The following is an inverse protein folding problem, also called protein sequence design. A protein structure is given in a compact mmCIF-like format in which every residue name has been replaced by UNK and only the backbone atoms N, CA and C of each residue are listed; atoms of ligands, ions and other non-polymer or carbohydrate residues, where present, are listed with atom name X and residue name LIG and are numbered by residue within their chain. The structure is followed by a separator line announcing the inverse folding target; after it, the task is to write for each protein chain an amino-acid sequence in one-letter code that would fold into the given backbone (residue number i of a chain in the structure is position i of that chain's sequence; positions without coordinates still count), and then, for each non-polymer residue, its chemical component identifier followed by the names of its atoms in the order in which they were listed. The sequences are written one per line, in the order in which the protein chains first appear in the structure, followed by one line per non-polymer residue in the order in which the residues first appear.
data_IF_050913446260
#
_entry.id   IF_050913446260
#
_cell.length_a   1.000
_cell.length_b   1.000
_cell.length_c   1.000
_cell.angle_alpha   90.00
_cell.angle_beta   90.00
_cell.angle_gamma   90.00
#
_symmetry.space_group_name_H-M   'P 1'
#
loop_
_entity.id
_entity.type
_entity.pdbx_description
1 polymer ?
#
# COMPACT_ATOMS: atom_id res chain seq x y z
N UNK A 1 36.75 2.77 -43.88
CA UNK A 1 35.62 2.60 -43.25
C UNK A 1 35.85 2.92 -42.06
N UNK A 2 35.26 3.77 -41.18
CA UNK A 2 35.72 4.43 -39.01
C UNK A 2 34.98 3.42 -38.78
N UNK A 3 36.29 3.13 -37.71
CA UNK A 3 35.85 1.97 -36.57
C UNK A 3 35.01 2.52 -35.60
N UNK A 4 34.68 3.89 -35.61
CA UNK A 4 33.68 4.34 -34.92
C UNK A 4 32.20 3.74 -35.40
N UNK A 5 31.95 4.30 -36.54
CA UNK A 5 30.59 3.40 -37.66
C UNK A 5 30.16 2.14 -37.12
N UNK A 6 31.60 1.23 -37.04
CA UNK A 6 31.29 -0.23 -36.81
C UNK A 6 30.84 -0.38 -35.53
N UNK A 7 31.88 0.33 -34.52
CA UNK A 7 31.33 -0.09 -32.88
C UNK A 7 30.00 -0.04 -33.21
N UNK A 8 29.63 1.59 -33.81
CA UNK A 8 28.25 1.96 -32.95
C UNK A 8 27.35 0.95 -33.77
N UNK A 9 27.41 0.29 -34.66
CA UNK A 9 26.92 -0.67 -35.39
C UNK A 9 26.67 -1.80 -34.53
N UNK A 10 27.91 -2.58 -34.11
CA UNK A 10 27.52 -4.19 -32.90
C UNK A 10 27.38 -3.11 -32.09
N UNK A 11 27.25 -2.34 -31.28
CA UNK A 11 26.43 -1.46 -30.06
C UNK A 11 24.81 -1.96 -30.41
N UNK A 12 24.42 -1.18 -31.76
CA UNK A 12 23.16 -0.95 -31.81
C UNK A 12 22.40 -2.95 -31.72
N UNK A 13 23.41 -3.59 -32.67
CA UNK A 13 23.12 -4.80 -33.20
C UNK A 13 23.04 -5.88 -31.44
N UNK A 14 23.92 -5.74 -30.82
CA UNK A 14 23.71 -6.34 -29.67
C UNK A 14 22.37 -5.74 -28.46
N UNK A 15 22.59 -4.50 -28.41
CA UNK A 15 21.12 -3.77 -28.10
C UNK A 15 19.94 -4.30 -28.35
N UNK A 16 19.63 -4.56 -29.94
CA UNK A 16 18.25 -4.88 -30.23
C UNK A 16 18.25 -6.55 -30.18
N UNK A 17 19.76 -7.04 -30.15
CA UNK A 17 19.60 -8.70 -29.27
C UNK A 17 18.70 -8.87 -28.39
N UNK A 18 19.32 -7.89 -27.63
CA UNK A 18 18.94 -8.17 -25.60
C UNK A 18 17.42 -7.47 -25.67
N UNK A 19 16.90 -6.55 -26.64
CA UNK A 19 15.55 -6.18 -27.01
C UNK A 19 14.30 -6.82 -27.20
N UNK A 20 14.88 -8.16 -27.66
CA UNK A 20 14.16 -8.77 -28.91
C UNK A 20 13.12 -9.58 -27.85
N UNK A 21 13.70 -10.40 -26.61
CA UNK A 21 13.08 -10.87 -25.68
C UNK A 21 11.88 -10.21 -24.76
N UNK A 22 12.00 -8.86 -24.73
CA UNK A 22 10.83 -8.09 -23.90
C UNK A 22 10.00 -7.94 -24.77
N UNK A 23 10.47 -7.38 -26.03
CA UNK A 23 9.25 -7.01 -27.29
C UNK A 23 8.68 -8.36 -27.23
N UNK A 24 9.06 -9.29 -27.37
CA UNK A 24 8.09 -11.04 -27.46
C UNK A 24 6.61 -10.67 -26.09
N UNK A 25 7.63 -10.76 -24.63
CA UNK A 25 6.91 -10.66 -23.43
C UNK A 25 5.93 -9.33 -23.36
N UNK A 26 6.36 -8.27 -24.24
CA UNK A 26 5.26 -7.16 -24.27
C UNK A 26 4.39 -7.72 -25.45
N UNK A 27 4.54 -8.44 -26.30
CA UNK A 27 3.45 -8.82 -27.07
C UNK A 27 2.53 -9.92 -26.68
N UNK A 28 2.79 -10.83 -25.94
CA UNK A 28 2.16 -11.80 -25.01
C UNK A 28 1.35 -11.60 -24.16
N UNK A 29 2.01 -10.58 -23.57
CA UNK A 29 0.80 -9.60 -22.38
C UNK A 29 -0.34 -8.63 -23.30
N UNK A 30 0.16 -8.52 -24.67
CA UNK A 30 -0.94 -7.87 -24.88
C UNK A 30 -2.11 -8.82 -25.76
N UNK A 31 -1.53 -9.38 -26.14
CA UNK A 31 -2.48 -10.40 -26.95
C UNK A 31 -3.37 -11.46 -25.64
N UNK A 32 -2.53 -11.52 -24.17
CA UNK A 32 -3.20 -12.05 -23.12
C UNK A 32 -4.50 -10.87 -22.61
N UNK A 33 -4.25 -9.67 -22.60
CA UNK A 33 -5.34 -8.39 -22.31
C UNK A 33 -5.84 -8.49 -23.05
N UNK A 34 -6.50 -8.70 -24.74
CA UNK A 34 -7.20 -8.61 -25.40
C UNK A 34 -7.87 -9.89 -25.61
N UNK A 35 -7.51 -11.12 -24.98
CA UNK A 35 -8.51 -12.39 -24.75
C UNK A 35 -9.16 -11.90 -23.64
N UNK A 36 -8.59 -11.11 -22.86
CA UNK A 36 -10.02 -11.06 -21.70
C UNK A 36 -10.82 -10.11 -22.01
N UNK A 37 -10.69 -9.02 -22.29
CA UNK A 37 -11.33 -8.19 -23.51
C UNK A 37 -12.68 -9.08 -24.01
N UNK A 38 -11.90 -9.87 -24.83
CA UNK A 38 -13.38 -10.61 -25.75
C UNK A 38 -13.81 -11.46 -25.27
N UNK A 39 -12.72 -12.04 -23.55
CA UNK A 39 -13.97 -13.41 -22.64
C UNK A 39 -15.43 -12.22 -21.78
N UNK A 40 -14.45 -10.82 -21.22
CA UNK A 40 -15.41 -9.71 -21.27
C UNK A 40 -16.75 -9.67 -22.18
N UNK A 41 -16.61 -9.17 -23.22
CA UNK A 41 -17.74 -8.79 -24.53
C UNK A 41 -18.38 -10.26 -24.58
N UNK A 42 -17.78 -11.39 -24.42
CA UNK A 42 -18.83 -12.52 -24.76
C UNK A 42 -19.43 -12.62 -23.12
N UNK A 43 -18.85 -12.19 -21.81
CA UNK A 43 -19.54 -12.46 -20.75
C UNK A 43 -20.86 -10.61 -20.45
N UNK A 44 -20.98 -9.84 -21.53
CA UNK A 44 -21.85 -9.25 -21.56
C UNK A 44 -22.64 -9.54 -22.37
N UNK A 45 -22.70 -9.77 -23.61
CA UNK A 45 -23.52 -10.87 -24.54
C UNK A 45 -24.09 -11.87 -24.16
N UNK A 46 -23.77 -12.48 -22.72
CA UNK A 46 -24.92 -13.32 -21.99
C UNK A 46 -25.10 -13.17 -20.83
N UNK A 47 -25.01 -11.66 -20.46
CA UNK A 47 -25.46 -10.69 -19.31
C UNK A 47 -27.33 -10.80 -19.22
N UNK A 48 -28.04 -10.59 -20.29
CA UNK A 48 -29.29 -10.42 -20.37
C UNK A 48 -29.87 -11.84 -20.37
N UNK A 49 -29.56 -13.13 -20.80
CA UNK A 49 -29.76 -14.34 -20.54
C UNK A 49 -29.65 -14.88 -19.52
N UNK A 50 -28.31 -14.48 -18.94
CA UNK A 50 -28.69 -15.09 -17.75
C UNK A 50 -29.28 -14.26 -16.64
N UNK A 51 -29.79 -13.24 -16.95
CA UNK A 51 -30.15 -12.47 -15.71
C UNK A 51 -32.18 -12.70 -15.99
N UNK A 52 -32.72 -13.35 -16.94
CA UNK A 52 -33.73 -14.02 -17.91
C UNK A 52 -34.07 -15.38 -17.19
N UNK A 53 -33.08 -16.05 -17.49
CA UNK A 53 -32.68 -17.60 -16.89
C UNK A 53 -32.25 -17.94 -15.45
N UNK A 54 -31.44 -16.90 -15.03
CA UNK A 54 -30.86 -16.95 -13.44
C UNK A 54 -31.56 -17.82 -12.19
N UNK A 55 -32.81 -16.54 -12.49
CA UNK A 55 -33.72 -16.99 -11.57
C UNK A 55 -34.78 -18.31 -11.35
N UNK A 56 -34.76 -19.29 -12.40
CA UNK A 56 -35.14 -20.44 -13.18
C UNK A 56 -33.73 -21.65 -12.17
N UNK A 57 -32.69 -20.97 -12.07
CA UNK A 57 -31.22 -22.26 -11.57
C UNK A 57 -31.33 -21.71 -10.47
N UNK A 58 -31.76 -20.85 -9.57
CA UNK A 58 -31.19 -20.66 -8.28
C UNK A 58 -30.29 -19.70 -8.40
N UNK A 59 -29.62 -19.24 -9.45
CA UNK A 59 -28.37 -18.41 -9.62
C UNK A 59 -29.12 -17.00 -9.41
N UNK A 60 -28.72 -15.97 -8.40
CA UNK A 60 -29.51 -14.63 -8.55
C UNK A 60 -28.17 -14.25 -9.26
N UNK A 61 -27.99 -13.53 -10.14
CA UNK A 61 -27.22 -12.41 -11.45
C UNK A 61 -26.32 -12.15 -10.36
N UNK A 62 -25.35 -12.69 -9.82
CA UNK A 62 -24.10 -11.61 -9.41
C UNK A 62 -23.57 -10.50 -10.39
N UNK A 63 -24.39 -9.93 -10.69
CA UNK A 63 -24.09 -8.97 -12.42
C UNK A 63 -24.39 -7.33 -12.75
N UNK A 64 -24.02 -6.52 -11.08
CA UNK A 64 -24.43 -5.14 -10.89
C UNK A 64 -24.19 -4.85 -9.65
N UNK A 65 -23.37 -4.23 -9.58
CA UNK A 65 -23.60 -3.36 -8.39
C UNK A 65 -24.19 -2.56 -8.02
N UNK A 66 -25.38 -3.11 -7.82
CA UNK A 66 -26.52 -2.08 -7.17
C UNK A 66 -25.67 -0.43 -6.43
N UNK A 67 -26.10 0.45 -7.50
CA UNK A 67 -25.68 1.60 -7.13
C UNK A 67 -25.91 2.12 -5.21
N UNK A 68 -25.00 1.64 -4.45
CA UNK A 68 -25.10 2.35 -2.90
C UNK A 68 -25.89 3.75 -3.76
N UNK A 69 -26.71 3.34 -2.50
CA UNK A 69 -27.52 5.41 -2.81
C UNK A 69 -26.39 6.06 -1.93
N UNK A 70 -26.11 7.42 -3.02
CA UNK A 70 -25.56 7.87 -2.97
C UNK A 70 -25.63 8.84 -1.32
N UNK A 71 -24.31 8.87 -0.85
CA UNK A 71 -24.35 9.92 0.57
C UNK A 71 -25.60 10.76 0.01
N UNK A 72 -26.87 10.87 1.15
CA UNK A 72 -27.64 12.37 0.72
C UNK A 72 -26.50 13.08 1.33
N UNK A 73 -26.67 14.53 0.75
CA UNK A 73 -26.05 15.46 1.31
C UNK A 73 -26.69 15.76 2.48
N UNK A 74 -26.36 15.64 3.35
CA UNK A 74 -26.58 16.51 5.02
C UNK A 74 -27.39 17.70 4.43
N UNK A 75 -28.38 17.70 4.41
CA UNK A 75 -29.18 19.08 4.49
C UNK A 75 -28.84 20.02 5.69
N UNK A 76 -29.30 21.33 5.99
CA UNK A 76 -28.59 21.74 7.18
C UNK A 76 -30.22 22.00 8.02
N UNK A 77 -30.41 20.26 9.30
CA UNK A 77 -31.26 20.35 9.87
C UNK A 77 -31.15 19.00 9.97
N UNK A 78 -29.76 18.71 11.25
CA UNK A 78 -29.55 17.39 11.99
C UNK A 78 -29.89 18.40 13.59
N UNK A 79 -30.79 17.69 14.17
CA UNK A 79 -31.54 18.55 15.62
C UNK A 79 -30.55 18.02 16.48
N UNK A 80 -30.43 18.74 17.39
CA UNK A 80 -29.00 18.79 18.33
C UNK A 80 -29.61 17.35 18.72
N UNK A 81 -28.46 16.69 18.85
CA UNK A 81 -28.59 15.73 20.38
C UNK A 81 -28.85 15.93 21.60
N UNK A 82 -29.68 15.50 21.44
CA UNK A 82 -30.10 15.32 23.42
C UNK A 82 -29.15 15.10 24.39
N UNK A 83 -28.53 15.67 25.21
CA UNK A 83 -27.07 15.56 25.80
C UNK A 83 -27.32 13.92 26.62
N UNK A 84 -27.32 13.29 26.30
CA UNK A 84 -27.22 12.11 26.81
C UNK A 84 -26.20 11.79 28.09
N UNK A 85 -26.23 11.63 28.88
CA UNK A 85 -25.22 11.79 29.56
C UNK A 85 -23.79 11.26 29.62
N UNK A 86 -22.83 11.99 29.29
CA UNK A 86 -21.07 11.60 28.66
C UNK A 86 -21.02 9.79 29.27
N UNK A 87 -20.52 9.11 28.45
CA UNK A 87 -20.37 7.83 28.77
C UNK A 87 -18.93 7.74 29.54
N UNK A 88 -19.49 7.95 30.73
CA UNK A 88 -18.36 7.44 32.05
C UNK A 88 -17.28 6.97 31.73
N UNK A 89 -16.27 6.88 31.44
CA UNK A 89 -14.69 6.43 30.59
C UNK A 89 -14.38 5.05 31.57
N UNK A 90 -15.57 4.10 31.85
CA UNK A 90 -15.28 2.88 32.20
C UNK A 90 -14.06 2.67 30.96
N UNK A 91 -12.90 2.14 31.66
CA UNK A 91 -11.62 2.07 31.06
C UNK A 91 -11.61 0.83 30.11
N UNK A 92 -12.14 0.63 29.00
CA UNK A 92 -12.33 -0.42 28.12
C UNK A 92 -11.35 -0.94 27.92
N UNK A 93 -10.69 -1.92 28.67
CA UNK A 93 -9.63 -3.05 27.90
C UNK A 93 -9.36 -2.95 26.49
N UNK A 94 -8.80 -2.36 25.91
CA UNK A 94 -8.30 -2.25 24.68
C UNK A 94 -8.97 -4.13 23.77
N UNK A 95 -9.73 -4.08 22.96
CA UNK A 95 -10.18 -5.41 22.62
C UNK A 95 -8.47 -6.31 22.26
N UNK A 96 -8.38 -7.24 23.45
CA UNK A 96 -6.77 -7.66 23.49
C UNK A 96 -6.12 -8.08 22.37
N UNK A 97 -5.33 -7.50 21.88
CA UNK A 97 -4.59 -8.31 21.22
C UNK A 97 -3.79 -9.27 21.90
N UNK A 98 -3.80 -10.87 21.72
CA UNK A 98 -3.26 -11.34 22.64
C UNK A 98 -2.06 -11.67 22.57
N UNK A 99 -0.66 -11.56 23.36
CA UNK A 99 0.17 -10.95 23.50
C UNK A 99 0.75 -12.57 23.04
N UNK A 100 2.09 -11.95 21.70
CA UNK A 100 2.10 -13.27 21.03
C UNK A 100 3.26 -14.02 22.23
N UNK A 101 3.19 -15.23 22.66
CA UNK A 101 3.78 -16.13 23.50
C UNK A 101 3.56 -17.50 22.24
N UNK A 102 4.44 -17.72 21.92
CA UNK A 102 5.86 -18.17 22.41
C UNK A 102 6.60 -18.46 20.94
N UNK A 103 7.55 -17.66 21.38
CA UNK A 103 8.65 -17.65 19.55
C UNK A 103 9.42 -16.64 19.73
N UNK A 104 10.56 -16.75 21.20
CA UNK A 104 11.34 -15.72 20.98
C UNK A 104 11.48 -14.09 20.99
N UNK A 105 10.34 -13.95 21.68
CA UNK A 105 9.85 -12.33 21.87
C UNK A 105 11.21 -11.79 21.88
N UNK A 106 12.09 -11.12 21.50
CA UNK A 106 13.32 -9.91 21.72
C UNK A 106 12.57 -8.84 21.74
N UNK A 107 12.90 -8.18 22.64
CA UNK A 107 12.57 -6.81 23.00
C UNK A 107 13.07 -6.01 21.55
N UNK A 108 11.57 -4.91 21.01
CA UNK A 108 12.25 -3.97 19.93
C UNK A 108 13.39 -3.09 20.54
N UNK A 109 14.19 -3.44 19.08
CA UNK A 109 15.77 -3.04 18.75
C UNK A 109 15.41 -1.16 19.04
N UNK A 110 14.97 -0.83 19.17
CA UNK A 110 14.60 0.94 19.31
C UNK A 110 14.79 0.71 21.30
N UNK A 111 15.83 2.06 21.67
CA UNK A 111 16.00 2.26 22.76
C UNK A 111 15.06 2.93 23.31
N UNK A 112 14.81 2.55 24.90
CA UNK A 112 13.46 2.44 25.65
C UNK A 112 12.15 2.17 25.16
N UNK A 113 11.77 1.60 24.12
CA UNK A 113 10.85 0.82 23.74
C UNK A 113 10.07 -0.32 24.34
N UNK A 114 11.01 -1.52 25.04
CA UNK A 114 10.41 -1.94 26.04
C UNK A 114 9.56 -3.10 25.15
N UNK A 115 8.78 -3.00 24.15
CA UNK A 115 7.73 -3.54 23.45
C UNK A 115 8.29 -5.04 22.72
N UNK A 116 7.61 -6.11 22.47
CA UNK A 116 8.18 -7.48 22.11
C UNK A 116 8.12 -7.07 20.66
N UNK A 117 9.27 -7.47 20.21
CA UNK A 117 9.88 -7.79 18.40
C UNK A 117 8.68 -8.25 18.12
N UNK A 118 8.62 -8.03 16.93
CA UNK A 118 6.82 -9.00 15.64
C UNK A 118 7.82 -9.03 14.94
N UNK A 119 8.30 -8.02 13.89
CA UNK A 119 8.93 -8.62 13.07
C UNK A 119 10.20 -7.64 12.57
N UNK A 120 10.98 -8.08 12.00
CA UNK A 120 12.77 -8.09 11.66
C UNK A 120 13.40 -6.88 12.85
N UNK A 121 13.37 -7.52 14.26
CA UNK A 121 13.40 -6.94 15.26
C UNK A 121 12.87 -5.70 15.38
N UNK A 122 11.67 -5.13 15.25
CA UNK A 122 11.03 -3.75 15.85
C UNK A 122 9.39 -4.65 16.38
N UNK A 123 9.22 -3.81 17.22
CA UNK A 123 7.67 -3.34 17.38
C UNK A 123 6.45 -3.31 16.63
N UNK A 124 5.19 -3.42 16.53
CA UNK A 124 4.52 -3.44 15.58
C UNK A 124 4.56 -1.59 15.35
N UNK A 125 4.62 -0.68 15.56
CA UNK A 125 4.68 0.76 15.58
C UNK A 125 5.89 1.22 15.15
N UNK A 126 6.96 0.41 15.42
CA UNK A 126 8.19 0.85 14.93
C UNK A 126 8.30 0.44 13.49
N UNK A 127 8.17 -0.82 13.41
CA UNK A 127 7.97 -1.84 11.92
C UNK A 127 7.52 -0.86 10.75
N UNK A 128 6.01 -0.09 11.54
CA UNK A 128 4.82 0.67 10.43
C UNK A 128 5.92 2.06 10.30
N UNK A 129 6.74 2.66 11.17
CA UNK A 129 7.90 3.47 10.92
C UNK A 129 8.73 3.34 9.86
N UNK A 130 9.33 2.14 10.20
CA UNK A 130 10.30 1.25 9.09
C UNK A 130 9.96 1.42 7.48
N UNK A 131 8.70 0.75 7.82
CA UNK A 131 8.41 0.27 6.24
C UNK A 131 7.88 1.66 5.51
N UNK A 132 7.22 2.95 6.21
CA UNK A 132 7.05 4.19 5.49
C UNK A 132 8.46 5.01 5.34
N UNK A 133 9.30 4.48 6.03
CA UNK A 133 10.71 5.69 5.79
C UNK A 133 11.78 4.72 4.61
N UNK A 134 11.26 2.90 4.56
CA UNK A 134 11.76 2.29 3.06
C UNK A 134 11.35 2.88 2.04
N UNK A 135 9.89 2.79 2.25
CA UNK A 135 9.16 3.48 0.50
C UNK A 135 9.19 4.48 0.64
N UNK A 136 9.99 5.52 1.21
CA UNK A 136 10.04 7.06 0.98
C UNK A 136 11.41 7.03 0.80
N UNK A 137 12.26 6.19 0.67
CA UNK A 137 13.74 6.41 0.48
C UNK A 137 14.60 7.14 2.07
N UNK A 138 14.21 7.64 2.88
CA UNK A 138 14.59 8.12 4.21
C UNK A 138 14.78 7.54 5.36
N UNK A 139 15.35 5.97 5.01
CA UNK A 139 15.61 4.99 6.28
C UNK A 139 17.04 5.66 6.74
N UNK A 140 17.33 5.56 8.21
CA UNK A 140 18.79 6.05 8.17
C UNK A 140 19.64 4.68 8.47
N UNK A 141 20.77 4.79 8.37
CA UNK A 141 21.80 3.59 8.64
C UNK A 141 21.31 3.02 9.22
N UNK A 142 21.48 3.53 10.63
CA UNK A 142 20.94 2.90 12.17
C UNK A 142 19.74 1.94 12.03
N UNK A 143 18.95 2.36 11.26
CA UNK A 143 17.66 1.13 11.28
C UNK A 143 18.14 0.15 10.29
N UNK A 144 18.47 -0.53 10.69
CA UNK A 144 19.23 -2.25 10.20
C UNK A 144 17.69 -3.34 10.62
N UNK A 145 17.89 -3.85 9.43
CA UNK A 145 17.05 -5.42 9.15
C UNK A 145 17.39 -6.52 10.69
N UNK A 146 17.13 -6.67 11.47
CA UNK A 146 17.22 -7.66 12.87
C UNK A 146 18.10 -6.83 13.58
N UNK A 147 18.18 -6.09 13.83
CA UNK A 147 19.05 -4.84 14.77
C UNK A 147 18.85 -5.59 16.40
N UNK A 148 19.90 -5.63 17.17
CA UNK A 148 19.60 -6.16 18.71
C UNK A 148 18.53 -5.40 19.25
N UNK A 149 17.84 -5.80 20.67
CA UNK A 149 17.17 -5.27 21.13
C UNK A 149 17.96 -4.23 22.01
N UNK A 150 17.19 -2.87 21.81
CA UNK A 150 17.81 -1.44 22.46
C UNK A 150 18.60 -0.82 22.04
N UNK A 151 19.50 -1.48 20.66
CA UNK A 151 20.67 -0.62 19.90
C UNK A 151 20.18 0.62 18.84
N UNK A 152 19.20 0.82 18.64
CA UNK A 152 18.87 1.62 17.25
C UNK A 152 17.95 2.77 18.11
N UNK A 153 18.54 3.95 17.82
CA UNK A 153 17.71 5.62 18.41
C UNK A 153 16.55 5.48 17.39
N UNK A 154 15.50 6.41 18.26
CA UNK A 154 14.35 6.79 17.62
C UNK A 154 14.44 7.70 16.77
N UNK A 155 14.15 7.55 15.51
CA UNK A 155 14.77 9.55 15.05
C UNK A 155 12.63 9.89 14.90
N UNK A 156 13.37 10.94 15.63
CA UNK A 156 12.10 11.76 15.56
C UNK A 156 11.57 12.91 14.76
N UNK A 157 10.95 12.46 13.20
CA UNK A 157 10.57 12.91 12.25
C UNK A 157 9.46 14.02 12.70
N UNK A 158 9.88 14.86 12.09
CA UNK A 158 8.46 16.09 12.73
C UNK A 158 7.80 15.81 11.16
N UNK A 159 6.32 15.91 12.11
CA UNK A 159 5.37 15.08 11.76
C UNK A 159 4.40 16.48 11.33
N UNK A 160 2.68 16.59 10.06
CA UNK A 160 2.47 17.48 9.79
C UNK A 160 2.92 18.79 9.03
N UNK A 161 1.74 19.50 8.58
CA UNK A 161 1.99 20.69 8.18
C UNK A 161 2.86 21.67 8.42
N UNK A 162 3.33 21.97 9.80
CA UNK A 162 4.16 22.61 10.37
C UNK A 162 5.46 22.29 10.62
N UNK A 163 5.48 20.78 10.26
CA UNK A 163 7.39 20.25 9.76
C UNK A 163 7.51 20.70 8.20
N UNK A 164 6.13 20.26 7.85
CA UNK A 164 6.95 20.64 6.37
C UNK A 164 6.88 22.27 5.82
N UNK A 165 6.18 22.89 6.70
CA UNK A 165 6.21 24.58 6.64
C UNK A 165 7.67 25.10 7.07
N UNK A 166 7.83 24.59 8.22
CA UNK A 166 9.62 24.47 9.00
C UNK A 166 10.87 23.93 7.75
N UNK A 167 10.94 23.10 6.90
CA UNK A 167 11.83 22.51 5.93
C UNK A 167 11.77 23.56 5.19
N UNK A 168 10.52 23.78 4.45
CA UNK A 168 10.61 24.81 3.09
C UNK A 168 10.79 26.92 3.85
N UNK A 169 11.09 26.96 5.20
CA UNK A 169 11.83 27.77 5.36
C UNK A 169 12.72 27.92 5.49
N UNK A 170 13.14 27.03 5.92
CA UNK A 170 14.89 26.26 6.36
C UNK A 170 15.43 26.29 4.74
N UNK A 171 15.03 25.92 3.70
CA UNK A 171 15.28 25.80 2.56
C UNK A 171 15.02 27.27 2.08
N UNK A 172 13.95 28.42 2.39
CA UNK A 172 14.16 29.66 2.09
C UNK A 172 15.60 30.85 2.35
N UNK A 173 15.53 30.04 3.75
CA UNK A 173 17.08 30.79 4.23
C UNK A 173 18.01 30.50 4.06
N UNK A 174 18.57 29.71 3.28
CA UNK A 174 19.50 28.61 2.90
C UNK A 174 20.21 29.10 1.43
N UNK A 175 19.22 29.91 0.71
CA UNK A 175 19.54 30.26 -0.62
C UNK A 175 19.41 31.81 -0.76
#
# INVERSE_FOLDING_TARGET
MSVDKAFREMVRNEIEAQLKPLRELVSRLEAGTSDLDRLRNVAEQLAPLAGAVGPLFGVSGGGGRAAAPAPARRGPGRPARSAAPAPVSTGGKKRGRKPAAEGGARDCAIIGCGKPSRTKGYCAAHYQKLRMLEKTNRRPSAWVDYAEPNSVEDIKLPRGRAAAKALAEAQKNAG
#
